data_IF_702078794856
#
_entry.id   IF_702078794856
#
_cell.length_a   1.000
_cell.length_b   1.000
_cell.length_c   1.000
_cell.angle_alpha   90.00
_cell.angle_beta   90.00
_cell.angle_gamma   90.00
#
_symmetry.space_group_name_H-M   'P 1'
#
loop_
_entity.id
_entity.type
_entity.pdbx_description
1 polymer ?
#
# COMPACT_ATOMS: atom_id res chain seq x y z
N UNK A 1 -12.95 -37.96 -27.66
CA UNK A 1 -14.17 -36.83 -28.08
C UNK A 1 -13.46 -35.67 -26.91
N UNK A 2 -12.83 -34.55 -27.36
CA UNK A 2 -12.31 -33.08 -26.96
C UNK A 2 -12.09 -33.16 -25.73
N UNK A 3 -10.70 -33.07 -24.80
CA UNK A 3 -10.29 -32.22 -23.98
C UNK A 3 -10.38 -30.46 -24.18
N UNK A 4 -11.62 -30.10 -23.06
CA UNK A 4 -11.38 -28.40 -23.43
C UNK A 4 -10.62 -28.23 -22.24
N UNK A 5 -9.52 -27.94 -22.17
CA UNK A 5 -8.38 -27.13 -21.52
C UNK A 5 -9.31 -25.74 -21.72
N UNK A 6 -9.94 -25.13 -20.35
CA UNK A 6 -10.02 -23.77 -20.27
C UNK A 6 -9.25 -23.06 -19.61
N UNK A 7 -8.22 -22.67 -20.73
CA UNK A 7 -7.10 -21.60 -20.95
C UNK A 7 -7.55 -20.26 -20.63
N UNK A 8 -7.75 -20.49 -19.16
CA UNK A 8 -7.73 -18.89 -18.05
C UNK A 8 -7.42 -17.99 -18.90
N UNK A 9 -8.01 -17.21 -19.46
CA UNK A 9 -7.67 -15.79 -20.07
C UNK A 9 -6.93 -14.98 -19.02
N UNK A 10 -6.15 -14.50 -18.18
CA UNK A 10 -5.98 -13.29 -17.49
C UNK A 10 -6.34 -12.22 -18.54
N UNK A 11 -7.22 -11.91 -18.38
CA UNK A 11 -7.86 -10.57 -19.22
C UNK A 11 -6.52 -9.44 -18.98
N UNK A 12 -5.65 -8.98 -19.12
CA UNK A 12 -5.23 -8.01 -18.76
C UNK A 12 -6.34 -6.74 -18.88
N UNK A 13 -6.70 -6.26 -17.92
CA UNK A 13 -7.68 -4.82 -17.90
C UNK A 13 -6.96 -3.93 -18.76
N UNK A 14 -7.73 -3.15 -19.56
CA UNK A 14 -7.41 -1.96 -20.07
C UNK A 14 -6.66 -0.79 -19.18
N UNK A 15 -4.98 -0.52 -19.20
CA UNK A 15 -4.86 0.09 -18.41
C UNK A 15 -5.74 1.48 -17.77
N UNK A 16 -6.66 1.76 -16.80
CA UNK A 16 -7.21 2.87 -16.48
C UNK A 16 -6.72 3.93 -16.86
N UNK A 17 -7.42 5.23 -16.52
CA UNK A 17 -7.01 6.72 -16.87
C UNK A 17 -6.33 6.72 -15.62
N UNK A 18 -5.06 7.61 -15.96
CA UNK A 18 -4.43 8.36 -15.01
C UNK A 18 -4.54 8.17 -13.16
N UNK A 19 -6.31 8.17 -13.14
CA UNK A 19 -6.64 8.10 -11.72
C UNK A 19 -6.84 6.70 -11.01
N UNK A 20 -7.02 5.86 -11.91
CA UNK A 20 -6.90 4.27 -11.53
C UNK A 20 -5.60 3.95 -11.10
N UNK A 21 -4.38 4.35 -12.28
CA UNK A 21 -2.99 4.28 -11.43
C UNK A 21 -3.31 4.43 -9.95
N UNK A 22 -3.29 5.98 -10.16
CA UNK A 22 -3.24 6.68 -8.69
C UNK A 22 -3.79 5.99 -7.81
N UNK A 23 -4.85 5.77 -8.05
CA UNK A 23 -5.80 4.81 -6.75
C UNK A 23 -4.96 3.45 -6.32
N UNK A 24 -4.20 3.01 -7.47
CA UNK A 24 -3.64 1.53 -7.03
C UNK A 24 -2.12 1.83 -6.15
N UNK A 25 -1.92 2.86 -6.62
CA UNK A 25 -0.66 3.46 -5.79
C UNK A 25 -0.58 3.58 -4.71
N UNK A 26 -2.12 4.42 -4.11
CA UNK A 26 -2.76 4.70 -2.97
C UNK A 26 -3.26 3.44 -2.20
N UNK A 27 -3.41 2.60 -2.84
CA UNK A 27 -4.18 1.33 -2.03
C UNK A 27 -2.67 0.40 -1.69
N UNK A 28 -1.33 0.81 -2.55
CA UNK A 28 -0.29 0.02 -1.80
C UNK A 28 0.20 0.44 -0.60
N UNK A 29 -0.12 2.40 -0.61
CA UNK A 29 0.41 2.36 0.74
C UNK A 29 -0.17 2.02 1.89
N UNK A 30 -1.31 1.21 1.81
CA UNK A 30 -2.56 0.63 3.13
C UNK A 30 -2.32 2.06 3.85
N UNK A 31 -3.17 3.31 3.27
CA UNK A 31 -3.56 4.47 4.24
C UNK A 31 -4.05 4.39 5.93
N UNK A 32 -4.53 3.39 6.21
CA UNK A 32 -5.17 2.87 7.72
C UNK A 32 -4.38 2.37 8.58
N UNK A 33 -2.88 1.98 7.85
CA UNK A 33 -1.82 1.80 8.71
C UNK A 33 -0.84 2.92 8.89
N UNK A 34 -1.05 3.83 8.03
CA UNK A 34 0.16 5.49 7.97
C UNK A 34 -0.41 6.11 9.16
N UNK A 35 -2.37 6.16 8.88
CA UNK A 35 -2.69 7.00 10.08
C UNK A 35 -2.54 6.36 11.60
N UNK A 36 -2.20 5.20 11.88
CA UNK A 36 -2.26 4.57 13.10
C UNK A 36 -0.77 5.06 13.64
N UNK A 37 0.40 4.62 12.72
CA UNK A 37 1.76 5.09 13.06
C UNK A 37 1.64 6.88 13.48
N UNK A 38 1.19 7.46 12.50
CA UNK A 38 1.75 9.06 12.45
C UNK A 38 0.59 9.09 13.74
N UNK A 39 -0.50 8.57 14.14
CA UNK A 39 -0.85 9.21 15.80
C UNK A 39 0.04 8.88 16.71
N UNK A 40 0.41 7.63 16.56
CA UNK A 40 1.58 7.26 17.22
C UNK A 40 2.44 7.90 17.51
N UNK A 41 3.19 8.53 16.50
CA UNK A 41 4.28 9.19 16.94
C UNK A 41 4.35 10.71 17.14
N UNK A 42 2.77 11.36 16.54
CA UNK A 42 2.60 12.31 17.44
C UNK A 42 2.19 12.35 18.88
N UNK A 43 1.24 11.07 19.49
CA UNK A 43 1.63 11.13 20.80
C UNK A 43 2.66 10.99 21.54
N UNK A 44 4.05 10.34 20.87
CA UNK A 44 5.10 10.05 21.31
C UNK A 44 6.03 11.33 21.40
N UNK A 45 5.83 12.30 20.54
CA UNK A 45 6.29 13.38 20.33
C UNK A 45 5.89 14.70 21.59
N UNK A 46 4.62 14.70 21.45
CA UNK A 46 4.13 15.28 22.83
C UNK A 46 4.72 14.97 23.84
N UNK A 47 4.74 13.47 24.41
CA UNK A 47 4.74 12.79 25.31
C UNK A 47 6.43 13.51 25.59
N UNK A 48 7.38 13.36 24.97
CA UNK A 48 8.78 13.91 24.71
C UNK A 48 9.61 15.26 24.40
N UNK A 49 8.25 15.97 24.27
CA UNK A 49 8.72 17.32 24.12
C UNK A 49 8.01 18.14 25.55
N UNK A 50 7.26 17.45 26.59
CA UNK A 50 6.47 17.95 27.87
C UNK A 50 6.01 19.16 27.58
N UNK A 51 5.51 19.16 26.58
CA UNK A 51 4.58 20.75 25.77
C UNK A 51 4.11 20.33 24.62
N UNK A 52 4.22 21.35 23.72
CA UNK A 52 4.25 20.96 22.39
C UNK A 52 5.08 21.21 21.53
N UNK A 53 5.19 20.40 20.82
CA UNK A 53 6.29 19.90 19.70
C UNK A 53 6.60 20.86 18.99
N UNK A 54 7.64 20.87 18.37
CA UNK A 54 8.05 22.15 17.36
C UNK A 54 7.18 21.36 16.13
N UNK A 55 6.27 22.60 15.41
CA UNK A 55 5.62 22.47 14.19
C UNK A 55 6.32 21.79 13.08
N UNK A 56 7.67 22.04 12.78
CA UNK A 56 8.39 21.95 11.98
C UNK A 56 8.86 20.53 12.03
N UNK A 57 9.84 19.69 13.59
CA UNK A 57 10.29 18.62 13.40
C UNK A 57 8.98 17.84 13.24
N UNK A 58 7.29 17.95 13.65
CA UNK A 58 6.22 17.37 13.71
C UNK A 58 5.56 16.95 12.15
N UNK A 59 5.90 18.29 11.55
CA UNK A 59 5.73 18.26 10.27
C UNK A 59 7.14 17.27 9.48
N UNK A 60 8.24 17.16 9.44
CA UNK A 60 9.09 16.01 9.34
C UNK A 60 8.84 14.87 9.37
N UNK A 61 8.56 14.38 10.72
CA UNK A 61 8.12 13.13 10.98
C UNK A 61 7.20 13.01 10.55
N UNK A 62 5.97 13.32 10.86
CA UNK A 62 4.61 12.78 10.26
C UNK A 62 5.46 12.34 8.11
N UNK A 63 5.38 13.35 7.50
CA UNK A 63 6.08 13.37 6.21
C UNK A 63 6.88 12.18 6.03
N UNK A 64 8.25 11.86 6.82
CA UNK A 64 9.24 11.01 6.55
C UNK A 64 8.60 9.79 7.21
N UNK A 65 7.74 9.42 8.15
CA UNK A 65 7.25 8.30 8.77
C UNK A 65 5.82 8.06 7.57
N UNK A 66 5.16 8.58 6.90
CA UNK A 66 3.93 8.68 5.57
C UNK A 66 5.15 8.04 4.50
N UNK A 67 6.15 8.67 4.19
CA UNK A 67 6.55 8.02 2.99
C UNK A 67 7.27 6.48 3.48
N UNK A 68 7.99 6.60 4.54
CA UNK A 68 8.97 5.34 4.82
C UNK A 68 7.83 4.19 4.99
N UNK A 69 7.00 4.21 5.73
CA UNK A 69 6.34 3.19 6.41
C UNK A 69 5.26 3.08 4.58
N UNK A 70 4.64 4.09 3.85
CA UNK A 70 4.11 3.75 2.28
C UNK A 70 5.28 2.81 1.46
N UNK A 71 6.10 3.35 1.76
CA UNK A 71 7.17 2.16 0.97
C UNK A 71 8.09 0.73 1.17
N UNK A 72 7.40 0.84 2.58
CA UNK A 72 7.90 -0.82 3.27
C UNK A 72 6.20 -1.57 3.47
N UNK A 73 5.14 -0.97 2.72
CA UNK A 73 3.86 -1.65 2.35
C UNK A 73 4.20 -2.00 0.94
N UNK A 74 4.45 -1.05 0.46
CA UNK A 74 4.66 -1.23 -1.77
C UNK A 74 5.53 -2.56 -1.09
N UNK A 75 6.86 -2.00 -0.96
CA UNK A 75 7.81 -3.88 -0.86
C UNK A 75 7.63 -4.93 -0.16
N UNK A 76 6.65 -4.90 0.84
CA UNK A 76 5.97 -6.34 1.42
C UNK A 76 4.79 -6.86 0.36
N UNK A 77 4.04 -5.60 -0.60
CA UNK A 77 3.15 -6.04 -1.72
C UNK A 77 3.75 -6.77 -3.15
N UNK A 78 5.34 -6.54 -2.74
CA UNK A 78 5.98 -6.62 -4.24
C UNK A 78 6.77 -8.05 -3.49
N UNK A 79 7.20 -8.48 -2.43
CA UNK A 79 7.79 -9.65 -1.89
C UNK A 79 6.56 -10.73 -1.66
N UNK A 80 5.41 -10.93 -1.68
CA UNK A 80 4.27 -11.44 -1.54
C UNK A 80 3.91 -11.71 -3.05
N UNK A 81 4.11 -11.14 -4.11
CA UNK A 81 3.19 -11.13 -5.36
C UNK A 81 3.30 -12.63 -5.45
N UNK A 82 4.02 -13.69 -5.05
CA UNK A 82 3.70 -14.83 -6.06
C UNK A 82 2.46 -15.68 -4.99
N UNK A 83 2.75 -15.39 -3.07
CA UNK A 83 1.75 -15.64 -2.69
C UNK A 83 0.19 -15.35 -2.71
N UNK A 84 0.19 -14.13 -2.42
CA UNK A 84 -0.80 -12.98 -2.88
C UNK A 84 -1.73 -13.63 -4.13
N UNK A 85 -0.92 -14.43 -5.60
CA UNK A 85 -1.54 -14.50 -6.61
C UNK A 85 -2.23 -15.90 -6.33
N UNK A 86 -1.93 -16.88 -5.33
CA UNK A 86 -2.55 -18.10 -5.21
C UNK A 86 -3.59 -17.76 -3.77
N UNK A 87 -3.86 -16.86 -3.69
CA UNK A 87 -4.72 -16.62 -2.06
C UNK A 87 -6.20 -15.77 -2.43
N UNK A 88 -7.59 -16.70 -2.07
CA UNK A 88 -8.83 -15.97 -2.44
C UNK A 88 -8.70 -14.26 -1.88
N UNK A 89 -8.39 -14.13 -0.93
CA UNK A 89 -8.45 -12.73 -0.25
C UNK A 89 -7.14 -11.53 -0.84
N UNK A 90 -6.61 -11.85 -1.30
CA UNK A 90 -5.47 -10.94 -1.98
C UNK A 90 -4.63 -10.98 -4.03
N UNK A 91 -5.24 -12.22 -4.31
CA UNK A 91 -5.23 -12.22 -5.45
C UNK A 91 -5.82 -11.19 -6.32
N UNK A 92 -6.84 -10.61 -6.27
CA UNK A 92 -7.02 -8.60 -6.28
C UNK A 92 -6.24 -7.81 -6.16
N UNK A 93 -5.12 -7.62 -5.29
CA UNK A 93 -4.13 -6.48 -5.40
C UNK A 93 -3.57 -6.27 -6.26
N UNK A 94 -2.81 -5.40 -6.06
CA UNK A 94 -2.38 -4.25 -7.84
C UNK A 94 -1.47 -4.90 -8.68
N UNK A 95 -0.44 -5.53 -7.06
CA UNK A 95 0.77 -5.99 -7.78
C UNK A 95 0.62 -7.34 -8.11
N UNK A 96 -0.22 -8.16 -7.04
CA UNK A 96 -0.88 -9.92 -7.47
C UNK A 96 -1.32 -9.82 -8.84
N UNK A 97 -2.10 -9.11 -9.23
CA UNK A 97 -2.92 -9.22 -10.59
C UNK A 97 -1.89 -8.28 -11.57
N UNK A 98 -0.80 -7.93 -11.31
CA UNK A 98 0.12 -6.79 -12.52
C UNK A 98 -0.63 -5.94 -13.33
N UNK A 99 -1.33 -4.97 -11.98
CA UNK A 99 -2.19 -3.56 -12.69
C UNK A 99 -0.87 -2.73 -12.22
N UNK A 100 0.43 -3.05 -11.25
CA UNK A 100 1.28 -2.25 -11.51
C UNK A 100 2.24 -2.77 -10.67
#
# INVERSE_FOLDING_TARGET
>A
MAEGVDSGQTAVEKPGGVIALANDYVTLMKPPIIVLLVITAIGGMFLAAEGIPSLKTLAFVCLGGALGAGGANAINHFLDQDIDAMMSRTVKRPVASHRV
#
